data_IF_608260500240
#
_entry.id   IF_608260500240
#
_cell.length_a   1.000
_cell.length_b   1.000
_cell.length_c   1.000
_cell.angle_alpha   90.00
_cell.angle_beta   90.00
_cell.angle_gamma   90.00
#
_symmetry.space_group_name_H-M   'P 1'
#
loop_
_entity.id
_entity.type
_entity.pdbx_description
1 polymer ?
#
# COMPACT_ATOMS: atom_id res chain seq x y z
N UNK A 1 32.46 18.84 -19.69
CA UNK A 1 31.93 19.52 -18.33
C UNK A 1 32.50 20.68 -17.92
N UNK A 2 31.86 22.13 -17.72
CA UNK A 2 32.17 23.06 -17.69
C UNK A 2 32.87 23.57 -16.03
N UNK A 3 33.67 24.00 -15.71
CA UNK A 3 34.55 23.89 -14.56
C UNK A 3 33.51 24.53 -13.34
N UNK A 4 32.81 25.40 -14.14
CA UNK A 4 32.09 26.24 -13.20
C UNK A 4 30.37 25.71 -13.03
N UNK A 5 30.55 25.00 -13.56
CA UNK A 5 29.13 23.86 -12.93
C UNK A 5 29.90 22.63 -12.51
N UNK A 6 31.42 22.12 -12.26
CA UNK A 6 31.37 21.36 -11.70
C UNK A 6 31.28 21.96 -9.68
N UNK A 7 32.05 23.13 -10.07
CA UNK A 7 32.27 24.18 -8.43
C UNK A 7 31.04 24.10 -8.10
N UNK A 8 30.04 24.83 -8.74
CA UNK A 8 28.50 24.46 -8.35
C UNK A 8 27.82 23.70 -7.58
N UNK A 9 28.28 22.34 -8.09
CA UNK A 9 27.93 21.04 -7.68
C UNK A 9 28.53 20.39 -6.29
N UNK A 10 29.47 21.30 -6.72
CA UNK A 10 30.34 20.89 -4.91
C UNK A 10 30.28 21.54 -4.15
N UNK A 11 29.62 22.55 -3.98
CA UNK A 11 29.07 23.96 -3.26
C UNK A 11 28.05 23.39 -2.73
N UNK A 12 27.36 22.91 -3.52
CA UNK A 12 25.68 22.21 -3.26
C UNK A 12 25.84 21.01 -2.35
N UNK A 13 26.62 19.92 -2.42
CA UNK A 13 27.01 18.94 -2.24
C UNK A 13 27.39 19.31 -0.63
N UNK A 14 28.70 19.93 -0.66
CA UNK A 14 28.75 20.18 0.38
C UNK A 14 28.47 20.91 1.61
N UNK A 15 27.27 21.95 0.92
CA UNK A 15 26.29 22.73 2.48
C UNK A 15 25.41 21.22 2.94
N UNK A 16 24.99 20.33 1.65
CA UNK A 16 24.18 19.30 2.02
C UNK A 16 24.60 18.30 2.97
N UNK A 17 26.05 17.92 2.84
CA UNK A 17 26.82 17.16 3.69
C UNK A 17 27.18 18.03 5.12
N UNK A 18 26.99 19.31 5.16
CA UNK A 18 27.29 20.03 6.40
C UNK A 18 25.93 20.43 7.06
N UNK A 19 24.70 20.33 6.14
CA UNK A 19 22.94 20.29 7.03
C UNK A 19 22.82 19.32 7.54
N UNK A 20 23.40 17.79 6.13
CA UNK A 20 23.25 16.79 7.02
C UNK A 20 23.72 16.44 8.80
N UNK A 21 25.26 16.78 8.65
CA UNK A 21 26.37 16.73 9.81
C UNK A 21 25.49 17.34 10.56
N UNK A 22 24.85 18.71 10.62
CA UNK A 22 24.67 19.58 11.39
C UNK A 22 22.32 19.16 12.17
N UNK A 23 22.59 18.24 10.91
CA UNK A 23 21.34 17.68 11.40
C UNK A 23 21.54 16.47 12.42
N UNK A 24 22.80 15.66 12.38
CA UNK A 24 22.98 14.70 12.90
C UNK A 24 23.56 14.99 13.84
N UNK A 25 24.10 15.84 14.41
CA UNK A 25 24.66 16.80 15.63
C UNK A 25 23.62 16.93 16.14
N UNK A 26 22.28 17.67 16.15
CA UNK A 26 21.13 17.68 16.69
C UNK A 26 20.46 16.61 16.68
N UNK A 27 20.36 15.78 16.26
CA UNK A 27 19.33 14.21 16.57
C UNK A 27 20.74 13.35 17.59
N UNK A 28 21.97 13.18 17.49
CA UNK A 28 22.37 12.79 18.31
C UNK A 28 22.38 13.64 19.74
N UNK A 29 22.11 14.75 19.71
CA UNK A 29 21.89 15.80 21.37
C UNK A 29 20.43 15.71 21.42
N UNK A 30 19.73 15.17 20.62
CA UNK A 30 18.18 14.50 21.21
C UNK A 30 18.49 13.43 21.56
N UNK A 31 19.26 12.50 21.03
CA UNK A 31 19.56 11.07 21.88
C UNK A 31 20.20 10.85 22.85
N UNK A 32 21.17 11.82 23.16
CA UNK A 32 21.92 11.96 24.44
C UNK A 32 21.63 12.46 25.45
N UNK A 33 20.17 12.85 25.29
CA UNK A 33 19.08 13.11 26.66
C UNK A 33 18.06 11.94 27.77
N UNK A 34 18.67 11.46 28.64
CA UNK A 34 18.11 10.48 28.62
C UNK A 34 16.71 10.30 29.43
N UNK A 35 16.40 12.03 30.21
CA UNK A 35 14.76 11.92 30.42
C UNK A 35 14.12 12.42 29.09
N UNK A 36 14.31 12.18 27.66
CA UNK A 36 13.21 12.78 26.95
C UNK A 36 13.25 11.57 26.24
N UNK A 37 14.02 10.58 25.93
CA UNK A 37 13.64 8.88 25.43
C UNK A 37 12.74 8.07 26.34
N UNK A 38 12.40 8.46 27.37
CA UNK A 38 11.32 7.72 28.19
C UNK A 38 9.88 8.07 27.75
N UNK A 39 10.09 9.41 27.37
CA UNK A 39 8.61 9.99 26.63
C UNK A 39 8.28 9.50 25.42
N UNK A 40 9.53 8.91 24.82
CA UNK A 40 8.93 8.31 23.35
C UNK A 40 9.00 7.28 23.75
N UNK A 41 8.33 6.50 24.03
CA UNK A 41 7.37 5.05 24.24
C UNK A 41 6.77 4.95 22.91
N UNK A 42 8.16 4.21 21.98
CA UNK A 42 7.71 3.67 20.80
C UNK A 42 6.55 4.00 19.75
N UNK A 43 6.56 4.82 19.44
CA UNK A 43 5.14 5.42 18.67
C UNK A 43 5.62 5.34 17.04
N UNK A 44 5.05 4.15 17.06
CA UNK A 44 4.94 3.44 15.73
C UNK A 44 3.34 3.82 15.68
N UNK A 45 3.59 5.11 14.34
CA UNK A 45 1.85 5.35 14.39
C UNK A 45 1.32 4.47 13.63
N UNK A 46 0.68 3.71 13.66
CA UNK A 46 0.05 2.32 12.57
C UNK A 46 -0.80 3.44 11.61
N UNK A 47 -1.29 4.39 11.71
CA UNK A 47 -2.19 5.28 11.08
C UNK A 47 -1.32 5.59 9.85
N UNK A 48 0.19 6.39 10.33
CA UNK A 48 0.65 6.98 9.52
C UNK A 48 1.58 6.03 8.81
N UNK A 49 1.73 4.76 9.63
CA UNK A 49 2.15 3.56 8.56
C UNK A 49 1.48 3.02 7.36
N UNK A 50 0.21 2.46 7.87
CA UNK A 50 -0.75 2.51 7.25
C UNK A 50 -0.68 3.30 5.88
N UNK A 51 -0.83 4.68 5.94
CA UNK A 51 -1.19 5.95 5.04
C UNK A 51 0.12 5.67 4.34
N UNK A 52 1.59 5.12 4.48
CA UNK A 52 2.30 4.82 3.94
C UNK A 52 2.40 4.24 3.28
N UNK A 53 2.12 3.00 3.34
CA UNK A 53 2.00 1.46 2.72
C UNK A 53 0.90 1.51 1.79
N UNK A 54 0.06 3.02 1.83
CA UNK A 54 -0.98 3.02 0.32
C UNK A 54 -1.11 4.27 -0.51
N UNK A 55 0.52 4.30 -0.85
CA UNK A 55 1.32 4.99 -1.37
C UNK A 55 1.82 5.16 -3.07
N UNK A 56 1.01 5.35 -4.09
CA UNK A 56 1.76 4.53 -4.99
C UNK A 56 3.20 4.93 -5.22
N UNK A 57 4.02 6.05 -5.16
CA UNK A 57 5.50 6.40 -5.58
C UNK A 57 6.43 5.14 -4.34
N UNK A 58 5.56 4.40 -3.50
CA UNK A 58 5.97 3.09 -2.81
C UNK A 58 6.36 2.18 -3.58
N UNK A 59 5.20 1.97 -4.46
CA UNK A 59 4.76 0.87 -5.22
C UNK A 59 5.32 0.83 -6.93
N UNK A 60 5.73 2.18 -7.10
CA UNK A 60 6.62 2.75 -7.86
C UNK A 60 8.22 2.32 -7.66
N UNK A 61 8.51 2.07 -6.48
CA UNK A 61 9.70 1.79 -6.21
C UNK A 61 9.97 0.61 -5.76
N UNK A 62 9.28 -0.13 -5.29
CA UNK A 62 9.45 -1.78 -5.58
C UNK A 62 9.36 -2.20 -6.93
N UNK A 63 8.45 -1.51 -8.04
CA UNK A 63 8.48 -2.14 -9.35
C UNK A 63 9.69 -1.93 -9.84
N UNK A 64 10.07 -0.97 -10.16
CA UNK A 64 11.78 -0.51 -10.43
C UNK A 64 12.72 -1.42 -9.59
N UNK A 65 12.43 -2.40 -8.67
CA UNK A 65 13.71 -3.13 -8.30
C UNK A 65 13.29 -4.40 -8.85
N UNK A 66 11.50 -5.13 -9.03
CA UNK A 66 11.50 -6.34 -9.25
C UNK A 66 11.29 -6.38 -10.78
N UNK A 67 11.70 -5.35 -11.56
CA UNK A 67 11.32 -5.21 -13.07
C UNK A 67 12.65 -6.14 -13.39
N UNK A 68 11.87 -7.35 -14.53
CA UNK A 68 12.85 -7.75 -15.49
C UNK A 68 12.36 -7.90 -16.84
N UNK A 69 13.44 -8.58 -17.73
CA UNK A 69 13.02 -8.90 -18.74
C UNK A 69 11.69 -9.80 -18.79
N UNK A 70 10.58 -10.16 -19.44
CA UNK A 70 9.46 -10.41 -19.59
C UNK A 70 10.22 -12.01 -20.63
N UNK A 71 9.74 -13.03 -19.65
CA UNK A 71 10.36 -14.41 -20.00
C UNK A 71 8.84 -15.62 -20.54
N UNK A 72 9.08 -17.10 -20.74
CA UNK A 72 7.93 -17.29 -21.37
C UNK A 72 6.78 -17.34 -20.69
N UNK A 73 6.87 -17.66 -18.91
CA UNK A 73 5.92 -17.15 -18.80
C UNK A 73 4.80 -16.26 -18.28
N UNK A 74 5.39 -14.73 -18.26
CA UNK A 74 5.22 -14.05 -17.85
C UNK A 74 4.47 -13.55 -19.63
N UNK A 75 4.94 -13.88 -21.16
CA UNK A 75 4.37 -14.08 -21.86
C UNK A 75 2.96 -14.91 -21.83
N UNK A 76 3.25 -16.08 -21.24
CA UNK A 76 1.90 -17.25 -21.44
C UNK A 76 0.55 -16.53 -20.27
N UNK A 77 0.65 -15.91 -19.29
CA UNK A 77 -0.02 -15.00 -18.58
C UNK A 77 -0.59 -13.94 -19.77
N UNK A 78 0.28 -13.15 -20.24
CA UNK A 78 0.19 -11.92 -21.20
C UNK A 78 -0.60 -12.40 -22.90
N UNK A 79 -0.58 -13.78 -22.88
CA UNK A 79 -1.30 -14.27 -24.10
C UNK A 79 -2.47 -13.88 -25.19
N UNK A 80 -3.50 -13.73 -24.24
CA UNK A 80 -4.92 -13.14 -24.52
C UNK A 80 -4.46 -11.54 -25.04
N UNK A 81 -3.83 -10.77 -23.85
CA UNK A 81 -2.82 -9.25 -24.43
C UNK A 81 -2.83 -9.02 -25.39
N UNK A 82 -1.99 -10.22 -25.53
CA UNK A 82 -0.72 -10.09 -27.13
C UNK A 82 -2.01 -10.20 -28.17
N UNK A 83 -2.68 -10.90 -28.13
CA UNK A 83 -3.24 -11.35 -29.31
C UNK A 83 -4.86 -10.26 -29.74
N UNK A 84 -5.46 -9.68 -28.34
CA UNK A 84 -6.31 -9.24 -28.45
C UNK A 84 -6.42 -7.44 -28.49
N UNK A 85 -5.05 -6.83 -27.50
CA UNK A 85 -4.86 -5.43 -26.97
C UNK A 85 -5.99 -5.15 -26.44
N UNK A 86 -6.67 -6.28 -25.25
CA UNK A 86 -8.00 -5.62 -24.83
C UNK A 86 -7.51 -5.29 -23.50
N UNK A 87 -8.04 -4.28 -22.52
CA UNK A 87 -7.43 -3.43 -21.87
C UNK A 87 -6.14 -2.49 -21.90
N UNK A 88 -5.38 -2.40 -22.72
CA UNK A 88 -4.05 -1.92 -22.45
C UNK A 88 -3.24 -1.74 -21.26
N UNK A 89 -2.69 -0.77 -20.84
CA UNK A 89 -2.29 -0.69 -19.26
C UNK A 89 -3.01 -1.80 -18.12
N UNK A 90 -4.41 -2.08 -18.47
CA UNK A 90 -4.90 -2.85 -17.83
C UNK A 90 -5.32 -3.86 -17.96
N UNK A 91 -4.81 -4.40 -18.64
CA UNK A 91 -5.24 -5.78 -19.72
C UNK A 91 -5.54 -7.12 -18.21
N UNK A 92 -4.24 -6.77 -17.61
CA UNK A 92 -4.06 -8.69 -16.59
C UNK A 92 -5.54 -8.35 -16.07
N UNK A 93 -6.78 -7.51 -15.65
CA UNK A 93 -8.22 -7.77 -15.51
C UNK A 93 -8.73 -8.49 -16.30
N UNK A 94 -8.50 -8.58 -17.57
CA UNK A 94 -9.29 -9.17 -18.53
C UNK A 94 -8.85 -10.21 -19.69
N UNK A 95 -7.14 -10.34 -19.16
CA UNK A 95 -7.05 -11.42 -20.50
C UNK A 95 -6.81 -12.91 -19.91
N UNK A 96 -7.04 -13.04 -18.55
CA UNK A 96 -7.58 -14.28 -18.11
C UNK A 96 -6.10 -15.23 -17.62
N UNK A 97 -5.29 -14.39 -17.82
CA UNK A 97 -3.74 -14.93 -17.41
C UNK A 97 -3.24 -14.58 -15.67
N UNK A 98 -4.10 -13.82 -15.27
CA UNK A 98 -3.61 -12.84 -14.35
C UNK A 98 -3.93 -12.94 -13.14
N UNK A 99 -5.35 -13.56 -13.07
CA UNK A 99 -6.22 -14.07 -11.85
C UNK A 99 -5.18 -15.86 -11.25
N UNK A 100 -5.48 -15.96 -10.14
CA UNK A 100 -4.98 -17.06 -9.53
C UNK A 100 -4.52 -18.21 -10.45
N UNK A 101 -5.74 -18.39 -10.66
CA UNK A 101 -6.39 -19.67 -11.25
C UNK A 101 -5.71 -19.63 -12.98
N UNK A 102 -6.25 -18.83 -13.69
CA UNK A 102 -5.69 -18.22 -14.68
C UNK A 102 -4.15 -18.34 -14.71
N UNK A 103 -3.32 -17.70 -14.29
CA UNK A 103 -2.22 -17.40 -14.04
C UNK A 103 -1.45 -19.46 -13.98
N UNK A 104 -1.95 -19.99 -13.09
CA UNK A 104 -1.83 -21.28 -12.75
C UNK A 104 -1.39 -22.57 -14.16
N UNK A 105 -2.95 -22.41 -14.35
CA UNK A 105 -2.59 -23.00 -16.08
C UNK A 105 -2.10 -22.33 -17.24
N UNK A 106 -1.95 -21.01 -17.44
CA UNK A 106 -0.56 -20.45 -18.35
C UNK A 106 0.89 -21.08 -18.08
N UNK A 107 0.56 -20.90 -16.69
CA UNK A 107 2.27 -21.27 -16.29
C UNK A 107 2.71 -22.80 -16.29
N UNK A 108 2.01 -23.43 -16.84
CA UNK A 108 1.57 -25.18 -16.44
C UNK A 108 1.42 -25.55 -17.82
N UNK A 109 0.79 -24.49 -18.67
CA UNK A 109 0.92 -24.69 -19.92
C UNK A 109 2.11 -23.85 -20.74
N UNK A 110 3.17 -23.24 -20.28
CA UNK A 110 3.80 -22.74 -20.80
C UNK A 110 5.20 -23.44 -21.42
N UNK A 111 5.36 -24.37 -20.66
CA UNK A 111 6.91 -25.45 -21.39
C UNK A 111 6.37 -26.80 -20.73
N UNK A 112 5.95 -28.00 -21.64
CA UNK A 112 6.03 -29.17 -21.58
C UNK A 112 7.38 -29.84 -20.97
N UNK A 113 8.42 -29.07 -20.60
CA UNK A 113 9.27 -30.11 -19.52
C UNK A 113 9.56 -29.47 -18.35
N UNK A 114 8.77 -28.86 -17.69
CA UNK A 114 8.67 -28.24 -16.64
C UNK A 114 8.10 -29.19 -15.56
N UNK A 115 8.80 -29.77 -14.57
CA UNK A 115 8.39 -30.10 -13.42
C UNK A 115 8.01 -29.05 -12.51
N UNK A 116 6.71 -29.80 -12.11
CA UNK A 116 6.37 -28.71 -10.76
C UNK A 116 6.70 -27.97 -10.06
N UNK A 117 8.07 -28.22 -9.69
CA UNK A 117 8.36 -27.07 -8.56
C UNK A 117 9.02 -25.78 -9.69
N UNK A 118 9.36 -26.42 -10.63
CA UNK A 118 9.51 -25.10 -12.34
C UNK A 118 8.32 -24.46 -12.22
N UNK A 119 7.40 -25.18 -12.42
CA UNK A 119 5.71 -23.97 -12.23
C UNK A 119 5.66 -23.42 -11.54
N UNK A 120 5.77 -24.15 -10.18
CA UNK A 120 5.70 -23.62 -8.84
C UNK A 120 6.15 -21.96 -8.60
N UNK A 121 7.50 -21.93 -8.87
CA UNK A 121 8.69 -21.27 -9.09
C UNK A 121 8.33 -20.16 -10.05
N UNK A 122 7.66 -20.73 -10.86
CA UNK A 122 7.57 -19.52 -11.99
C UNK A 122 6.26 -18.74 -11.80
N UNK A 123 5.07 -19.63 -11.15
CA UNK A 123 3.93 -18.50 -10.79
C UNK A 123 4.24 -17.89 -9.63
N UNK A 124 5.09 -18.47 -8.97
CA UNK A 124 5.22 -17.75 -7.90
C UNK A 124 6.24 -16.69 -8.32
N UNK A 125 6.85 -16.52 -8.94
CA UNK A 125 8.10 -14.93 -9.56
C UNK A 125 7.08 -14.40 -10.99
N UNK A 126 6.22 -14.79 -11.65
CA UNK A 126 5.54 -14.17 -12.26
C UNK A 126 4.57 -12.90 -11.71
N UNK A 127 3.56 -13.60 -10.63
CA UNK A 127 2.84 -13.09 -9.89
C UNK A 127 2.95 -11.79 -8.82
N UNK A 128 4.54 -12.38 -8.36
CA UNK A 128 5.43 -11.47 -7.80
C UNK A 128 6.10 -10.03 -8.39
N UNK A 129 5.98 -10.31 -9.71
CA UNK A 129 6.26 -8.91 -10.56
C UNK A 129 4.98 -8.41 -10.57
N UNK A 130 3.91 -9.25 -10.97
CA UNK A 130 2.60 -7.75 -10.87
C UNK A 130 1.94 -7.68 -9.78
N UNK A 131 2.79 -8.02 -8.94
CA UNK A 131 2.10 -7.27 -7.80
C UNK A 131 2.85 -6.30 -7.14
N UNK A 132 3.64 -6.41 -7.64
CA UNK A 132 4.89 -4.87 -7.52
C UNK A 132 4.80 -3.78 -8.21
N UNK A 133 3.73 -3.60 -9.00
CA UNK A 133 3.08 -2.77 -10.19
C UNK A 133 2.14 -2.13 -9.75
N UNK A 134 1.56 -0.96 -10.32
CA UNK A 134 0.79 -0.19 -10.15
C UNK A 134 -1.00 -1.01 -10.41
N UNK A 135 -0.69 -1.64 -10.98
CA UNK A 135 -2.07 -2.46 -11.82
C UNK A 135 -2.53 -3.73 -10.65
N UNK A 136 -1.51 -3.91 -10.31
CA UNK A 136 -1.50 -5.43 -8.99
C UNK A 136 -1.82 -6.63 -9.81
N UNK A 137 -2.50 -7.38 -9.19
CA UNK A 137 -3.38 -8.74 -9.75
C UNK A 137 -4.98 -8.55 -9.52
N UNK A 138 -5.62 -9.32 -10.45
CA UNK A 138 -6.99 -8.96 -10.31
C UNK A 138 -7.73 -10.13 -9.36
N UNK A 139 -8.53 -10.12 -8.40
CA UNK A 139 -8.93 -10.92 -7.90
C UNK A 139 -9.59 -12.35 -8.58
N UNK A 140 -10.53 -11.63 -9.82
CA UNK A 140 -10.46 -12.53 -10.92
C UNK A 140 -10.67 -12.15 -12.37
N UNK A 141 -10.56 -12.62 -13.32
CA UNK A 141 -10.41 -12.36 -14.89
C UNK A 141 -12.05 -11.39 -14.80
N UNK A 142 -12.24 -10.95 -15.09
CA UNK A 142 -13.72 -9.31 -15.88
C UNK A 142 -14.08 -9.63 -17.06
N UNK A 143 -14.94 -9.12 -17.34
CA UNK A 143 -15.49 -9.40 -19.21
C UNK A 143 -15.07 -7.55 -19.07
N UNK A 144 -14.15 -7.42 -20.10
CA UNK A 144 -13.94 -5.79 -20.33
C UNK A 144 -15.52 -4.91 -20.46
N UNK A 145 -16.40 -5.34 -21.54
CA UNK A 145 -17.48 -4.84 -21.50
C UNK A 145 -18.70 -4.38 -20.14
N UNK A 146 -18.74 -5.64 -19.53
CA UNK A 146 -18.93 -5.39 -18.24
C UNK A 146 -18.42 -4.83 -17.15
N UNK A 147 -17.08 -4.62 -16.99
CA UNK A 147 -16.32 -3.87 -16.46
C UNK A 147 -16.70 -2.21 -16.67
N UNK A 148 -16.76 -2.08 -17.76
CA UNK A 148 -16.91 -0.62 -18.70
C UNK A 148 -18.48 0.27 -18.03
N UNK A 149 -19.27 -0.84 -18.23
CA UNK A 149 -20.41 -0.65 -17.51
C UNK A 149 -20.46 -0.55 -16.18
N UNK A 150 -19.90 -1.05 -15.17
CA UNK A 150 -20.22 -1.03 -13.96
C UNK A 150 -19.13 -0.11 -13.72
N UNK A 151 -18.23 0.21 -13.97
CA UNK A 151 -17.38 1.67 -13.54
C UNK A 151 -17.91 2.56 -14.32
N UNK A 152 -18.27 2.87 -15.26
CA UNK A 152 -19.11 4.15 -15.79
C UNK A 152 -20.14 4.55 -14.65
N UNK A 153 -21.26 3.30 -14.31
CA UNK A 153 -22.23 3.53 -13.03
C UNK A 153 -21.49 4.09 -11.89
N UNK A 154 -20.25 3.39 -11.38
CA UNK A 154 -19.81 3.58 -10.29
C UNK A 154 -19.58 5.11 -9.91
N UNK A 155 -18.39 5.59 -11.41
CA UNK A 155 -18.41 6.48 -11.09
C UNK A 155 -19.03 7.92 -11.52
N UNK A 156 -20.51 7.68 -12.03
CA UNK A 156 -21.70 8.46 -12.22
C UNK A 156 -22.06 8.26 -10.75
N UNK A 157 -22.81 7.43 -9.75
CA UNK A 157 -22.99 7.14 -8.82
C UNK A 157 -22.49 7.27 -7.22
N UNK A 158 -21.24 7.02 -7.48
CA UNK A 158 -20.32 7.40 -5.63
C UNK A 158 -19.47 8.72 -5.94
N UNK A 159 -19.78 9.40 -5.40
CA UNK A 159 -18.95 10.86 -5.24
C UNK A 159 -17.27 10.19 -5.73
N UNK A 160 -16.23 11.40 -5.73
CA UNK A 160 -15.13 10.86 -5.72
C UNK A 160 -14.28 9.39 -6.40
N UNK A 161 -15.62 8.32 -6.79
CA UNK A 161 -15.00 7.06 -7.09
C UNK A 161 -14.87 7.30 -9.23
N UNK A 162 -13.63 6.87 -9.54
CA UNK A 162 -12.96 7.35 -10.84
C UNK A 162 -13.20 5.80 -11.50
N UNK A 163 -12.74 5.55 -12.92
CA UNK A 163 -12.56 4.27 -13.24
C UNK A 163 -11.12 3.28 -12.67
N UNK A 164 -10.37 4.53 -12.30
CA UNK A 164 -8.83 4.05 -11.91
C UNK A 164 -9.58 3.42 -10.13
N UNK A 165 -10.35 4.35 -9.66
CA UNK A 165 -10.27 3.95 -7.85
C UNK A 165 -11.57 2.48 -8.35
N UNK A 166 -12.50 2.34 -9.17
CA UNK A 166 -13.09 1.07 -9.37
C UNK A 166 -12.11 -0.24 -9.74
N UNK A 167 -11.05 0.07 -10.46
CA UNK A 167 -10.21 -1.20 -10.80
C UNK A 167 -9.58 -1.65 -9.66
N UNK A 168 -9.35 -0.68 -8.54
CA UNK A 168 -7.96 -0.88 -7.55
C UNK A 168 -8.74 -1.49 -6.87
N UNK A 169 -10.08 -1.58 -6.41
CA UNK A 169 -10.92 -2.27 -5.83
C UNK A 169 -11.60 -3.71 -6.53
N UNK A 170 -11.04 -3.36 -7.40
CA UNK A 170 -11.14 -5.48 -8.59
C UNK A 170 -9.70 -5.99 -8.14
N UNK A 171 -8.35 -4.97 -7.85
CA UNK A 171 -6.95 -5.57 -7.80
C UNK A 171 -6.57 -5.77 -6.49
N UNK A 172 -5.18 -6.58 -6.25
CA UNK A 172 -4.63 -6.06 -5.10
C UNK A 172 -3.03 -5.75 -5.29
N UNK A 173 -2.19 -5.36 -4.92
CA UNK A 173 -1.37 -5.66 -4.85
C UNK A 173 -0.13 -5.49 -3.47
N UNK A 174 1.12 -5.81 -3.61
CA UNK A 174 2.09 -5.80 -2.23
C UNK A 174 2.20 -5.50 -0.83
N UNK A 175 1.81 -4.04 -1.56
CA UNK A 175 1.66 -3.27 -0.02
C UNK A 175 0.25 -3.11 0.55
N UNK A 176 -0.44 -3.48 -0.15
CA UNK A 176 -2.43 -3.63 -0.11
C UNK A 176 -2.18 -4.96 1.02
N UNK A 177 -1.41 -6.76 0.79
CA UNK A 177 -1.40 -7.44 1.09
C UNK A 177 -0.67 -7.22 2.28
N UNK A 178 0.28 -6.53 2.41
CA UNK A 178 1.43 -6.04 3.79
C UNK A 178 0.55 -5.60 4.71
N UNK A 179 -0.02 -4.30 4.47
CA UNK A 179 -0.90 -3.31 4.96
C UNK A 179 -1.99 -4.04 5.58
N UNK A 180 -3.24 -5.24 5.11
CA UNK A 180 -4.22 -6.11 5.51
C UNK A 180 -3.48 -6.64 6.32
N UNK A 181 -2.06 -7.49 6.55
CA UNK A 181 -1.26 -8.50 7.05
C UNK A 181 -1.02 -7.67 8.31
N UNK A 182 -0.33 -6.61 8.29
CA UNK A 182 -0.43 -5.68 9.56
C UNK A 182 -1.50 -5.48 10.62
N UNK A 183 -2.22 -4.93 9.70
CA UNK A 183 -3.49 -4.76 10.42
C UNK A 183 -4.26 -5.79 10.97
N UNK A 184 -4.57 -7.13 10.13
CA UNK A 184 -5.15 -8.58 10.43
C UNK A 184 -4.12 -8.52 12.36
N UNK A 185 -2.63 -8.56 12.26
CA UNK A 185 -1.71 -8.58 13.66
C UNK A 185 -2.56 -7.61 14.30
N UNK A 186 -2.45 -6.46 14.36
CA UNK A 186 -2.92 -5.41 15.39
C UNK A 186 -4.40 -5.72 15.96
N UNK A 187 -5.53 -6.39 14.82
CA UNK A 187 -7.10 -6.64 15.17
C UNK A 187 -6.57 -7.62 16.48
N UNK A 188 -5.92 -8.61 15.80
CA UNK A 188 -5.74 -9.86 16.71
C UNK A 188 -4.98 -9.65 17.94
N UNK A 189 -4.24 -8.53 18.26
CA UNK A 189 -3.60 -8.35 19.57
C UNK A 189 -4.49 -7.45 20.37
N UNK A 190 -5.15 -6.45 19.41
CA UNK A 190 -5.78 -5.64 20.43
C UNK A 190 -7.31 -6.64 20.96
N UNK A 191 -8.08 -7.71 20.64
CA UNK A 191 -8.85 -8.02 20.45
C UNK A 191 -8.77 -9.08 21.66
N UNK A 192 -7.03 -9.62 21.87
CA UNK A 192 -7.01 -10.63 22.67
C UNK A 192 -6.48 -9.47 24.01
N UNK A 193 -6.40 -8.82 23.68
CA UNK A 193 -5.88 -8.28 25.10
C UNK A 193 -7.01 -6.65 25.81
N UNK A 194 -8.32 -7.11 24.51
CA UNK A 194 -9.61 -6.55 24.96
C UNK A 194 -9.04 -5.00 24.84
N UNK A 195 -8.33 -4.47 24.16
CA UNK A 195 -7.58 -3.28 24.10
C UNK A 195 -8.71 -2.65 23.12
N UNK A 196 -9.68 -1.84 23.57
CA UNK A 196 -11.05 -1.41 23.14
C UNK A 196 -10.40 0.08 22.06
N UNK A 197 -9.17 0.65 22.67
CA UNK A 197 -9.14 1.81 21.77
C UNK A 197 -8.28 1.72 21.30
N UNK A 198 -7.51 0.67 20.68
CA UNK A 198 -6.56 0.80 20.41
C UNK A 198 -7.37 -0.67 18.92
N UNK A 199 -8.35 -1.24 19.11
CA UNK A 199 -9.15 -1.62 18.28
C UNK A 199 -9.96 -0.49 17.56
N UNK A 200 -10.63 0.52 17.89
CA UNK A 200 -11.41 1.68 17.64
C UNK A 200 -10.41 2.62 16.59
N UNK A 201 -8.89 2.47 17.22
CA UNK A 201 -8.48 3.17 16.39
C UNK A 201 -7.92 2.78 15.34
N UNK A 202 -7.72 1.44 15.04
CA UNK A 202 -7.57 0.43 14.28
C UNK A 202 -8.25 0.60 13.38
N UNK A 203 -9.92 0.49 13.58
CA UNK A 203 -11.36 0.60 12.46
C UNK A 203 -11.44 2.22 12.24
N UNK A 204 -10.77 2.74 12.66
CA UNK A 204 -10.99 4.27 12.23
C UNK A 204 -10.19 4.36 11.07
N UNK A 205 -8.67 4.11 11.10
CA UNK A 205 -8.04 4.48 10.50
C UNK A 205 -7.54 3.45 9.34
N UNK A 206 -7.55 2.03 9.08
CA UNK A 206 -7.52 1.42 8.59
C UNK A 206 -8.73 1.14 7.31
N UNK A 207 -10.03 1.29 8.21
CA UNK A 207 -11.38 1.50 7.16
C UNK A 207 -11.39 2.74 6.79
N UNK A 208 -10.62 4.14 7.04
CA UNK A 208 -10.30 5.05 5.94
C UNK A 208 -9.40 4.89 4.95
N UNK A 209 -8.41 3.89 5.18
CA UNK A 209 -7.58 4.18 4.34
C UNK A 209 -7.78 3.02 3.10
N UNK A 210 -8.32 2.07 3.74
CA UNK A 210 -9.65 0.92 2.62
C UNK A 210 -9.93 1.66 1.47
N UNK A 211 -10.92 2.39 1.85
CA UNK A 211 -11.71 3.48 1.45
C UNK A 211 -11.05 4.79 0.28
N UNK A 212 -9.81 5.62 0.70
CA UNK A 212 -9.15 6.76 -0.01
C UNK A 212 -8.76 5.35 -1.16
N UNK A 213 -7.68 4.30 -0.49
CA UNK A 213 -6.68 3.40 -1.58
C UNK A 213 -7.08 2.29 -1.97
N UNK A 214 -8.89 2.46 -2.33
CA UNK A 214 -9.62 1.33 -2.77
C UNK A 214 -9.32 -0.22 -2.57
N UNK A 215 -8.47 -0.22 -1.22
CA UNK A 215 -7.97 -1.58 -0.71
C UNK A 215 -9.21 -2.87 -0.18
N UNK A 216 -9.43 -3.64 -1.15
CA UNK A 216 -10.49 -4.36 -0.28
C UNK A 216 -10.22 -5.47 0.05
N UNK A 217 -9.27 -6.25 0.91
CA UNK A 217 -8.18 -6.68 1.37
C UNK A 217 -8.78 -6.07 3.25
N UNK A 218 -8.46 -4.54 3.27
CA UNK A 218 -7.95 -3.88 4.33
C UNK A 218 -9.60 -3.87 4.57
N UNK A 219 -10.60 -3.32 3.89
CA UNK A 219 -11.66 -3.21 3.74
C UNK A 219 -12.84 -3.76 4.71
N UNK A 220 -12.84 -5.87 4.03
CA UNK A 220 -13.33 -6.99 4.33
C UNK A 220 -12.49 -6.87 5.91
N UNK A 221 -11.31 -7.22 6.27
CA UNK A 221 -11.31 -6.99 7.49
C UNK A 221 -11.61 -6.58 8.60
N UNK A 222 -11.63 -5.03 8.08
CA UNK A 222 -12.35 -3.88 8.81
C UNK A 222 -13.23 -4.19 9.61
N UNK A 223 -14.42 -4.35 8.05
CA UNK A 223 -15.82 -4.85 8.34
C UNK A 223 -16.40 -6.52 8.89
N UNK A 224 -15.25 -7.23 8.70
CA UNK A 224 -15.48 -8.68 9.67
C UNK A 224 -15.12 -8.43 11.38
N UNK A 225 -13.89 -7.44 10.89
CA UNK A 225 -13.59 -7.12 12.51
C UNK A 225 -14.90 -6.12 13.40
N UNK A 226 -15.19 -5.12 12.62
CA UNK A 226 -16.31 -4.42 13.41
C UNK A 226 -17.45 -5.36 13.51
N UNK A 227 -17.90 -6.40 13.28
CA UNK A 227 -19.27 -7.06 12.79
C UNK A 227 -18.78 -8.12 14.33
N UNK A 228 -17.55 -8.56 14.20
CA UNK A 228 -17.14 -9.94 15.66
C UNK A 228 -17.13 -8.90 16.55
N UNK A 229 -16.43 -7.83 16.94
CA UNK A 229 -16.47 -7.02 17.95
C UNK A 229 -17.76 -6.40 18.81
N UNK A 230 -18.99 -6.37 17.93
CA UNK A 230 -20.21 -5.50 18.04
C UNK A 230 -20.71 -6.75 18.11
N UNK A 231 -21.19 -7.59 17.86
CA UNK A 231 -22.45 -8.98 17.57
C UNK A 231 -21.97 -9.97 18.36
N UNK A 232 -20.30 -10.43 18.71
CA UNK A 232 -20.01 -11.76 19.17
C UNK A 232 -19.40 -10.83 20.62
N UNK A 233 -18.65 -9.99 21.00
CA UNK A 233 -17.72 -9.14 22.31
C UNK A 233 -18.69 -8.53 22.87
N UNK A 234 -19.58 -7.44 21.75
CA UNK A 234 -20.69 -7.15 22.76
C UNK A 234 -19.66 -5.66 23.13
N UNK A 235 -18.78 -5.49 22.59
CA UNK A 235 -17.26 -4.44 22.79
C UNK A 235 -18.52 -2.91 22.18
N UNK A 236 -18.56 -1.99 23.03
CA UNK A 236 -19.13 -0.52 22.74
C UNK A 236 -17.62 -0.01 22.48
N UNK A 237 -17.28 0.89 21.81
CA UNK A 237 -16.58 1.71 21.00
C UNK A 237 -16.31 2.80 21.40
N UNK A 238 -15.65 3.56 21.66
CA UNK A 238 -15.29 5.12 22.26
C UNK A 238 -15.28 5.33 20.47
N UNK A 239 -16.21 6.69 19.90
CA UNK A 239 -16.42 7.30 19.08
C UNK A 239 -14.89 8.11 18.93
N UNK A 240 -15.00 9.12 19.78
CA UNK A 240 -13.49 9.62 20.10
C UNK A 240 -12.32 8.62 19.11
N UNK A 241 -11.43 7.87 19.56
CA UNK A 241 -10.99 6.90 19.15
C UNK A 241 -11.06 6.69 17.85
N UNK A 242 -11.82 5.70 17.32
CA UNK A 242 -12.63 6.02 16.06
C UNK A 242 -12.25 7.06 15.47
N UNK A 243 -13.10 7.79 15.69
CA UNK A 243 -12.08 9.19 14.80
C UNK A 243 -10.90 9.99 15.13
N UNK A 244 -10.65 9.51 16.16
CA UNK A 244 -8.58 9.89 16.19
C UNK A 244 -8.03 9.65 15.06
N UNK A 245 -8.06 7.69 14.94
CA UNK A 245 -7.71 6.92 13.62
C UNK A 245 -8.18 7.45 12.29
N UNK A 246 -9.64 7.83 11.93
CA UNK A 246 -9.83 8.79 11.01
C UNK A 246 -9.15 9.78 10.65
N UNK A 247 -9.30 10.40 11.58
CA UNK A 247 -8.36 12.08 11.28
C UNK A 247 -7.00 12.11 11.33
N UNK A 248 -6.30 11.03 11.69
CA UNK A 248 -4.51 11.17 11.36
C UNK A 248 -4.70 10.41 10.25
N UNK A 249 -4.76 9.20 9.73
CA UNK A 249 -5.04 8.57 8.32
C UNK A 249 -5.32 9.58 7.23
N UNK A 250 -6.46 10.04 7.31
CA UNK A 250 -6.90 10.93 6.31
C UNK A 250 -5.44 11.97 6.50
N UNK A 251 -5.29 12.89 7.33
CA UNK A 251 -4.24 13.86 7.15
C UNK A 251 -2.98 13.25 6.90
N UNK A 252 -2.45 11.73 7.43
CA UNK A 252 -1.42 11.24 6.40
C UNK A 252 -1.49 10.89 5.13
N UNK A 253 -2.51 10.49 4.78
CA UNK A 253 -2.48 10.06 3.19
C UNK A 253 -2.70 11.92 2.45
N UNK A 254 -3.09 12.97 2.90
CA UNK A 254 -3.16 14.50 2.24
C UNK A 254 -1.48 14.56 2.56
N UNK A 255 -0.78 14.38 3.56
CA UNK A 255 0.74 14.65 3.79
C UNK A 255 1.33 13.97 2.22
N UNK A 256 1.17 12.75 2.55
CA UNK A 256 1.75 12.18 1.53
C UNK A 256 1.45 12.22 -0.11
N UNK A 257 0.02 12.63 -0.24
CA UNK A 257 -0.55 13.03 -1.79
C UNK A 257 -0.10 14.47 -2.12
N UNK A 258 0.49 15.21 -1.30
CA UNK A 258 0.78 16.44 -1.17
C UNK A 258 2.34 16.86 -1.27
N UNK A 259 3.02 16.49 -0.94
CA UNK A 259 4.62 16.57 -0.30
C UNK A 259 4.71 15.01 -1.50
N UNK A 260 5.64 16.00 -2.42
CA UNK A 260 6.18 14.64 -3.70
C UNK A 260 7.81 14.99 -3.23
N UNK A 261 8.00 14.99 -2.16
CA UNK A 261 9.22 14.97 -1.02
C UNK A 261 10.09 13.56 -1.45
N UNK A 262 11.02 13.12 -0.69
CA UNK A 262 11.68 12.29 -0.72
C UNK A 262 10.25 11.39 0.78
N UNK A 263 9.85 10.12 0.14
CA UNK A 263 9.08 9.35 1.18
C UNK A 263 9.74 9.38 2.81
N UNK A 264 11.09 9.35 2.95
CA UNK A 264 11.54 9.56 3.91
C UNK A 264 11.04 10.54 4.50
N UNK A 265 11.16 11.62 3.95
CA UNK A 265 10.86 13.02 4.62
C UNK A 265 9.67 12.92 5.17
N UNK A 266 8.42 12.91 4.06
CA UNK A 266 7.10 12.98 4.12
C UNK A 266 6.63 12.04 5.50
N UNK A 267 7.36 10.73 5.69
CA UNK A 267 7.09 9.47 6.69
C UNK A 267 7.57 10.38 8.00
N UNK A 268 8.42 11.16 8.09
CA UNK A 268 9.03 11.91 9.47
C UNK A 268 8.12 13.24 9.89
N UNK A 269 7.54 13.59 8.77
CA UNK A 269 6.25 14.88 8.74
C UNK A 269 5.30 14.23 9.55
N UNK A 270 4.99 13.18 9.05
CA UNK A 270 3.59 12.71 9.47
C UNK A 270 4.01 11.91 11.07
N UNK A 271 4.80 11.82 11.25
CA UNK A 271 4.68 11.02 12.96
C UNK A 271 4.83 12.44 13.71
N UNK A 272 5.94 13.10 13.51
CA UNK A 272 5.14 14.80 14.11
C UNK A 272 4.31 15.21 14.08
N UNK A 273 3.40 14.98 13.44
CA UNK A 273 1.98 15.68 13.48
C UNK A 273 1.12 14.73 13.88
N UNK A 274 1.30 13.41 13.59
CA UNK A 274 0.64 12.31 14.17
C UNK A 274 0.55 12.60 16.33
N UNK A 275 2.20 12.73 16.68
CA UNK A 275 2.25 12.75 18.28
C UNK A 275 1.87 14.16 18.49
N UNK A 276 1.23 15.10 17.53
CA UNK A 276 0.60 16.74 18.25
C UNK A 276 -0.73 16.10 18.07
N UNK A 277 -1.35 15.71 17.13
CA UNK A 277 -2.56 15.10 17.27
C UNK A 277 -3.25 14.34 18.54
N UNK A 278 -2.14 13.46 18.76
CA UNK A 278 -2.69 12.57 19.61
C UNK A 278 -2.42 12.94 21.36
N UNK A 279 -1.80 14.26 21.83
CA UNK A 279 -1.68 14.59 22.83
C UNK A 279 -2.79 15.62 23.44
N UNK A 280 -4.07 15.54 22.53
CA UNK A 280 -5.15 16.89 22.65
C UNK A 280 -6.41 15.87 23.33
#
# INVERSE_FOLDING_TARGET
>A
MNKKKFNKLHNILYEMAKTSGNMAGKATSFISSPNKLDNIKTAVYPEALLAFLSQKNLLKLSERITESTANIYDKALDAEYLRTHIGGPNHRMFDGGHDIAGAWEAVKNASKDDSFVQETAALANSLWKDLNTEMGLPFRTINKSSYDETAAWVSKSIPTADKSWFYDLLSYDSFEILAGALSAVGVLFALKNEDLDSLAELLGSAGIIAIISANPLLGILMVLTAAYAYFIKKMEFKSIKFGSGAAVSSVSMGIFALFNLSLFFEFILVLIIGSLIKKR
#
